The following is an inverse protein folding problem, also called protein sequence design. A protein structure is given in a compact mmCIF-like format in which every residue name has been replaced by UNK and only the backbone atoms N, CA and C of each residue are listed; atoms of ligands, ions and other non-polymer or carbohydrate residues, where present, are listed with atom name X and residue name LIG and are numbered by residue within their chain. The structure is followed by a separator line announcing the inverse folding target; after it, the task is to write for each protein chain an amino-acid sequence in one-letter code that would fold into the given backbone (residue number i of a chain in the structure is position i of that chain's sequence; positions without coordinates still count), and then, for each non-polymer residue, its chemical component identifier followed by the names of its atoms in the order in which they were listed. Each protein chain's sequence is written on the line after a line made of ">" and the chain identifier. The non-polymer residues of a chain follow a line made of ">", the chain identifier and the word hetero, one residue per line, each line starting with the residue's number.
data_IF_831588571262
#
_entry.id   IF_831588571262
#
_cell.length_a   1.000
_cell.length_b   1.000
_cell.length_c   1.000
_cell.angle_alpha   90.00
_cell.angle_beta   90.00
_cell.angle_gamma   90.00
#
_symmetry.space_group_name_H-M   'P 1'
#
loop_
_entity.id
_entity.type
_entity.pdbx_description
1 polymer ?
#
# COMPACT_ATOMS: atom_id res chain seq x y z
N UNK A 1 -20.80 48.27 61.67
CA UNK A 1 -21.55 47.98 60.39
C UNK A 1 -20.13 47.41 59.64
N UNK A 2 -20.21 46.31 58.90
CA UNK A 2 -19.84 45.51 58.20
C UNK A 2 -19.74 45.41 57.07
N UNK A 3 -20.18 45.40 55.89
CA UNK A 3 -21.27 45.36 54.57
C UNK A 3 -20.08 44.60 54.07
N UNK A 4 -20.63 43.11 53.67
CA UNK A 4 -20.26 42.01 52.67
C UNK A 4 -20.03 42.32 51.43
N UNK A 5 -18.77 41.69 50.60
CA UNK A 5 -19.15 42.02 49.05
C UNK A 5 -19.68 40.52 48.69
N UNK A 6 -20.48 40.40 48.32
CA UNK A 6 -20.59 39.43 47.09
C UNK A 6 -20.34 39.93 45.39
N UNK A 7 -19.08 38.85 44.95
CA UNK A 7 -19.05 38.80 43.59
C UNK A 7 -19.50 38.01 42.91
N UNK A 8 -20.70 38.17 42.02
CA UNK A 8 -21.14 37.82 40.96
C UNK A 8 -20.65 37.34 39.45
N UNK A 9 -20.02 35.86 39.57
CA UNK A 9 -19.96 34.77 38.46
C UNK A 9 -20.57 35.28 37.46
N UNK A 10 -20.40 36.18 36.19
CA UNK A 10 -20.72 36.24 34.91
C UNK A 10 -20.48 34.56 34.30
N UNK A 11 -21.10 33.69 34.03
CA UNK A 11 -21.26 32.60 33.12
C UNK A 11 -21.68 32.55 31.82
N UNK A 12 -20.46 32.58 30.46
CA UNK A 12 -20.50 32.54 29.57
C UNK A 12 -20.90 31.24 29.38
N UNK A 13 -22.64 31.14 28.75
CA UNK A 13 -23.09 29.89 28.19
C UNK A 13 -22.65 29.90 26.16
N UNK A 14 -21.20 29.18 26.13
CA UNK A 14 -21.64 29.35 24.92
C UNK A 14 -22.73 28.52 24.07
N UNK A 15 -23.58 28.70 23.52
CA UNK A 15 -24.44 27.87 22.89
C UNK A 15 -24.28 27.21 21.32
N UNK A 16 -23.23 26.21 21.88
CA UNK A 16 -23.16 25.23 20.77
C UNK A 16 -24.42 24.70 19.46
N UNK A 17 -24.52 26.14 18.36
CA UNK A 17 -25.66 25.43 17.71
C UNK A 17 -24.98 23.99 16.40
N UNK A 18 -25.78 23.16 16.83
CA UNK A 18 -25.66 21.74 15.91
C UNK A 18 -26.08 22.46 14.52
N UNK A 19 -24.98 22.72 14.17
CA UNK A 19 -24.99 22.85 12.51
C UNK A 19 -25.45 21.56 11.91
N UNK A 20 -26.86 22.05 11.37
CA UNK A 20 -27.75 20.59 10.49
C UNK A 20 -26.33 20.50 9.80
N UNK A 21 -26.70 19.06 9.60
CA UNK A 21 -25.92 18.87 8.45
C UNK A 21 -26.97 18.55 7.67
N UNK A 22 -26.28 19.16 6.43
CA UNK A 22 -27.26 19.44 4.83
C UNK A 22 -27.25 18.10 4.44
N UNK A 23 -28.61 17.75 4.47
CA UNK A 23 -28.58 16.40 3.60
C UNK A 23 -27.90 16.85 2.35
N UNK A 24 -27.06 15.53 2.08
CA UNK A 24 -26.38 15.43 0.74
C UNK A 24 -26.69 15.99 -0.55
N UNK A 25 -26.62 16.92 -0.89
CA UNK A 25 -27.78 17.27 -2.13
C UNK A 25 -26.45 17.19 -2.97
N UNK A 26 -26.57 16.32 -3.76
CA UNK A 26 -25.65 16.07 -4.77
C UNK A 26 -25.23 14.40 -5.22
N UNK A 27 -25.85 13.42 -4.71
CA UNK A 27 -25.72 11.94 -4.80
C UNK A 27 -26.84 11.55 -5.13
N UNK A 28 -27.15 10.90 -6.28
CA UNK A 28 -28.58 10.17 -7.00
C UNK A 28 -27.85 9.99 -8.41
N UNK A 29 -27.12 8.82 -8.20
CA UNK A 29 -26.05 7.80 -8.86
C UNK A 29 -26.99 6.95 -9.57
N UNK A 30 -27.00 6.09 -10.74
CA UNK A 30 -27.01 5.39 -11.64
C UNK A 30 -26.38 3.86 -10.44
N UNK A 31 -27.14 2.90 -10.19
CA UNK A 31 -26.78 1.60 -9.54
C UNK A 31 -25.55 0.95 -10.33
N UNK A 32 -25.18 1.49 -11.78
CA UNK A 32 -24.07 1.30 -12.43
C UNK A 32 -23.65 2.62 -13.34
N UNK A 33 -22.01 2.06 -13.32
CA UNK A 33 -21.63 3.31 -13.59
C UNK A 33 -20.30 2.74 -14.35
N UNK A 34 -20.49 3.27 -16.11
CA UNK A 34 -19.18 3.06 -16.60
C UNK A 34 -18.50 4.09 -17.18
N UNK A 35 -17.09 2.94 -17.16
CA UNK A 35 -15.58 3.93 -17.43
C UNK A 35 -14.56 2.84 -18.31
N UNK A 36 -14.57 3.89 -19.52
CA UNK A 36 -13.48 3.67 -20.41
C UNK A 36 -12.26 3.58 -20.48
N UNK A 37 -11.88 2.57 -20.22
CA UNK A 37 -9.92 2.32 -19.71
C UNK A 37 -9.11 1.87 -21.10
N UNK A 38 -7.77 2.11 -21.08
CA UNK A 38 -6.99 1.24 -21.70
C UNK A 38 -7.24 -0.21 -21.93
N UNK A 39 -8.01 -0.87 -20.87
CA UNK A 39 -8.17 -2.49 -20.42
C UNK A 39 -9.36 -2.69 -21.22
N UNK A 40 -10.96 -1.57 -21.61
CA UNK A 40 -11.61 -1.59 -22.28
C UNK A 40 -12.78 -0.90 -21.35
N UNK A 41 -13.63 -1.17 -21.64
CA UNK A 41 -15.05 -0.69 -20.94
C UNK A 41 -15.79 -1.25 -19.27
N UNK A 42 -15.51 -0.64 -18.32
CA UNK A 42 -15.40 -1.29 -17.27
C UNK A 42 -16.88 -0.64 -16.80
N UNK A 43 -17.70 -1.66 -16.03
CA UNK A 43 -18.54 -1.45 -15.26
C UNK A 43 -18.71 -1.54 -14.16
N UNK A 44 -18.85 -0.79 -12.92
CA UNK A 44 -18.94 -0.07 -11.38
C UNK A 44 -20.41 -0.53 -10.91
N UNK A 45 -20.39 -0.62 -9.88
CA UNK A 45 -21.96 -0.28 -9.10
C UNK A 45 -21.16 0.27 -8.05
N UNK A 46 -22.97 0.59 -7.37
CA UNK A 46 -22.99 1.44 -6.09
C UNK A 46 -23.40 0.78 -5.15
N UNK A 47 -22.92 0.18 -3.82
CA UNK A 47 -23.05 -0.91 -2.76
C UNK A 47 -24.40 -0.61 -1.87
N UNK A 48 -24.98 -1.18 -1.61
CA UNK A 48 -26.70 -0.78 -1.24
C UNK A 48 -26.27 -0.34 0.35
N UNK A 49 -25.17 0.15 0.67
CA UNK A 49 -25.16 1.17 1.77
C UNK A 49 -24.42 2.36 1.95
N UNK A 50 -24.41 2.75 0.23
CA UNK A 50 -23.28 3.65 0.09
C UNK A 50 -24.80 4.86 -0.85
N UNK A 51 -24.68 6.07 -0.52
CA UNK A 51 -25.32 7.01 -1.38
C UNK A 51 -24.96 7.54 -2.61
N UNK A 52 -22.84 7.70 -2.06
CA UNK A 52 -22.03 8.34 -2.61
C UNK A 52 -20.98 7.70 -3.10
N UNK A 53 -20.48 6.37 -3.01
CA UNK A 53 -19.37 5.63 -3.89
C UNK A 53 -19.82 5.07 -4.63
N UNK A 54 -18.53 4.71 -5.79
CA UNK A 54 -19.17 3.61 -6.52
C UNK A 54 -17.67 2.81 -6.54
N UNK A 55 -18.05 1.38 -6.54
CA UNK A 55 -17.37 0.30 -6.88
C UNK A 55 -17.02 -0.15 -7.71
N UNK A 56 -15.56 -0.32 -8.44
CA UNK A 56 -15.01 -1.13 -9.47
C UNK A 56 -13.88 -2.23 -8.59
N UNK A 57 -15.14 -3.62 -8.87
CA UNK A 57 -14.28 -4.43 -7.71
C UNK A 57 -13.61 -5.75 -8.72
N UNK A 58 -12.71 -6.43 -9.07
CA UNK A 58 -12.06 -7.46 -9.60
C UNK A 58 -11.70 -6.74 -11.18
N UNK A 59 -10.86 -5.34 -11.83
CA UNK A 59 -10.83 -5.36 -12.57
C UNK A 59 -9.18 -5.48 -12.91
N UNK A 60 -9.52 -6.44 -13.62
CA UNK A 60 -7.64 -6.91 -14.50
C UNK A 60 -6.95 -5.51 -14.88
N UNK A 61 -5.68 -5.72 -14.52
CA UNK A 61 -4.36 -4.95 -14.91
C UNK A 61 -3.59 -5.10 -15.82
N UNK A 62 -3.02 -6.58 -15.54
CA UNK A 62 -2.25 -7.21 -16.65
C UNK A 62 -2.93 -9.05 -17.21
N UNK A 63 -2.05 -9.43 -17.79
CA UNK A 63 -2.64 -10.59 -18.46
C UNK A 63 -2.46 -12.09 -17.46
N UNK A 64 -3.65 -12.83 -17.69
CA UNK A 64 -3.24 -13.77 -16.24
C UNK A 64 -1.63 -14.44 -16.75
N UNK A 65 -1.02 -14.46 -15.38
CA UNK A 65 0.19 -15.38 -15.54
C UNK A 65 0.48 -16.83 -15.41
N UNK A 66 -0.64 -17.23 -16.23
CA UNK A 66 -0.17 -18.53 -16.15
C UNK A 66 -0.22 -19.82 -17.51
N UNK A 67 0.76 -20.74 -17.50
CA UNK A 67 0.85 -21.61 -18.56
C UNK A 67 2.42 -21.13 -18.61
N UNK A 68 2.59 -20.34 -20.04
CA UNK A 68 3.67 -20.11 -20.60
C UNK A 68 4.36 -18.75 -19.70
N UNK A 69 2.82 -17.56 -19.48
CA UNK A 69 3.70 -16.44 -18.42
C UNK A 69 3.50 -16.75 -17.14
N UNK A 70 3.52 -18.07 -16.40
CA UNK A 70 3.99 -18.16 -15.14
C UNK A 70 5.51 -18.27 -14.95
N UNK A 71 5.36 -17.10 -13.80
CA UNK A 71 7.46 -16.84 -13.46
C UNK A 71 7.69 -16.15 -14.56
N UNK A 72 6.95 -15.65 -15.11
CA UNK A 72 7.51 -14.36 -16.39
C UNK A 72 6.80 -12.90 -15.75
N UNK A 73 7.94 -12.19 -15.87
CA UNK A 73 7.12 -10.49 -15.54
C UNK A 73 5.73 -10.56 -16.18
N UNK A 74 5.04 -9.79 -15.50
CA UNK A 74 3.83 -9.16 -15.81
C UNK A 74 3.74 -8.41 -17.16
N UNK A 75 2.69 -9.26 -17.99
CA UNK A 75 2.68 -8.63 -19.21
C UNK A 75 1.71 -7.69 -19.39
N UNK A 76 1.15 -6.49 -19.84
CA UNK A 76 -0.01 -5.05 -19.94
C UNK A 76 -1.31 -6.51 -20.65
N UNK A 77 -2.75 -5.66 -20.32
CA UNK A 77 -3.28 -6.14 -20.17
C UNK A 77 -3.62 -6.06 -22.21
N UNK A 78 -4.21 -6.66 -22.83
CA UNK A 78 -4.62 -6.38 -24.26
C UNK A 78 -5.84 -5.46 -23.87
N UNK A 79 -6.44 -4.01 -24.62
CA UNK A 79 -7.69 -3.87 -24.31
C UNK A 79 -8.56 -4.86 -25.12
N UNK A 80 -9.83 -5.15 -24.07
CA UNK A 80 -10.98 -5.97 -24.73
C UNK A 80 -12.14 -5.29 -25.40
N UNK A 81 -12.75 -5.57 -26.48
CA UNK A 81 -13.80 -4.78 -26.99
C UNK A 81 -15.38 -5.32 -25.88
N UNK A 82 -15.02 -6.37 -25.09
CA UNK A 82 -15.88 -6.92 -24.20
C UNK A 82 -15.74 -6.25 -22.87
N UNK A 83 -17.12 -5.39 -21.68
CA UNK A 83 -17.35 -4.88 -20.92
C UNK A 83 -17.04 -5.99 -19.86
N UNK A 84 -15.85 -5.22 -18.88
CA UNK A 84 -15.61 -6.04 -17.50
C UNK A 84 -16.83 -5.48 -16.42
N UNK A 85 -17.73 -6.76 -16.08
CA UNK A 85 -18.49 -6.19 -15.29
C UNK A 85 -17.94 -6.55 -13.76
N UNK A 86 -17.22 -5.25 -13.44
CA UNK A 86 -16.83 -5.19 -11.82
C UNK A 86 -16.99 -5.05 -11.00
N UNK A 87 -18.50 -5.97 -10.13
CA UNK A 87 -19.39 -6.02 -9.24
C UNK A 87 -19.10 -6.49 -8.09
N UNK A 88 -18.01 -7.48 -8.08
CA UNK A 88 -17.11 -8.36 -6.71
C UNK A 88 -16.21 -8.21 -7.22
N UNK A 89 -15.29 -8.45 -6.08
CA UNK A 89 -13.89 -9.07 -6.29
C UNK A 89 -13.80 -10.03 -6.71
N UNK A 90 -12.32 -10.19 -7.44
CA UNK A 90 -11.91 -11.60 -8.32
C UNK A 90 -12.10 -12.47 -7.79
N UNK A 91 -12.55 -13.78 -8.27
CA UNK A 91 -13.43 -14.37 -6.98
C UNK A 91 -12.42 -15.33 -6.53
N UNK A 92 -11.20 -15.25 -6.62
CA UNK A 92 -9.81 -16.18 -6.34
C UNK A 92 -8.75 -15.24 -5.69
N UNK A 93 -7.96 -15.55 -4.66
CA UNK A 93 -6.78 -14.94 -4.25
C UNK A 93 -5.60 -15.18 -5.06
N UNK A 94 -4.63 -14.71 -5.45
CA UNK A 94 -3.33 -15.47 -5.97
C UNK A 94 -3.24 -16.67 -5.05
N UNK A 95 -2.63 -17.55 -5.36
CA UNK A 95 -1.84 -18.94 -5.02
C UNK A 95 -1.04 -18.72 -3.44
N UNK A 96 -1.44 -19.11 -2.82
CA UNK A 96 -0.95 -18.92 -1.26
C UNK A 96 -1.08 -20.32 -0.68
N UNK A 97 0.39 -20.67 -0.53
CA UNK A 97 0.45 -22.13 0.03
C UNK A 97 0.20 -23.01 -0.71
N UNK A 98 1.19 -23.45 -1.69
CA UNK A 98 1.40 -24.28 -2.43
C UNK A 98 1.11 -25.57 -2.11
N UNK A 99 1.45 -25.97 -0.58
CA UNK A 99 1.18 -27.49 0.01
C UNK A 99 -0.07 -27.70 0.68
N UNK A 100 -0.65 -26.44 0.72
CA UNK A 100 -2.27 -26.91 1.96
C UNK A 100 -2.93 -26.04 1.27
N UNK A 101 -4.05 -27.21 0.88
CA UNK A 101 -5.45 -26.74 0.29
C UNK A 101 -6.25 -25.66 1.46
N UNK A 102 -6.30 -24.31 0.74
CA UNK A 102 -6.73 -23.15 1.55
C UNK A 102 -8.14 -23.09 1.39
N UNK A 103 -9.09 -23.28 2.30
CA UNK A 103 -10.33 -23.11 2.11
C UNK A 103 -10.89 -21.84 1.40
N UNK A 104 -10.10 -21.03 0.81
CA UNK A 104 -10.32 -19.67 -0.50
C UNK A 104 -10.37 -20.12 -1.53
N UNK A 105 -11.21 -20.07 -2.40
CA UNK A 105 -10.68 -19.92 -3.78
C UNK A 105 -9.35 -18.97 -4.20
N UNK A 106 -8.25 -20.07 -4.95
CA UNK A 106 -7.31 -19.64 -5.17
C UNK A 106 -7.28 -19.76 -6.51
N UNK A 107 -6.34 -18.55 -7.29
CA UNK A 107 -5.95 -19.08 -8.77
C UNK A 107 -4.98 -18.23 -9.20
N UNK A 108 -4.19 -19.00 -10.04
CA UNK A 108 -3.00 -17.63 -10.70
C UNK A 108 -3.38 -16.78 -11.77
N UNK A 109 -4.69 -16.77 -11.80
CA UNK A 109 -5.08 -15.71 -12.35
C UNK A 109 -5.98 -14.81 -11.85
N UNK A 110 -5.02 -14.07 -10.75
CA UNK A 110 -5.12 -12.95 -9.78
C UNK A 110 -4.91 -11.20 -9.86
N UNK A 111 -3.78 -10.82 -10.86
CA UNK A 111 -3.90 -9.71 -11.73
C UNK A 111 -4.88 -8.24 -11.78
N UNK A 112 -5.67 -8.65 -10.54
CA UNK A 112 -6.70 -7.36 -10.59
C UNK A 112 -6.66 -6.56 -9.31
N UNK A 113 -7.14 -5.46 -9.73
CA UNK A 113 -7.00 -4.33 -8.64
C UNK A 113 -8.66 -3.95 -8.32
N UNK A 114 -9.24 -3.03 -7.56
CA UNK A 114 -10.26 -2.65 -7.45
C UNK A 114 -10.19 -1.18 -6.24
N UNK A 115 -11.16 -0.66 -6.98
CA UNK A 115 -11.15 1.15 -7.15
C UNK A 115 -12.85 1.44 -6.44
N UNK A 116 -12.29 2.16 -5.32
CA UNK A 116 -13.47 3.44 -4.85
C UNK A 116 -13.32 4.60 -4.84
N UNK A 117 -14.38 5.51 -4.94
CA UNK A 117 -14.50 6.89 -5.44
C UNK A 117 -15.88 7.53 -4.95
N UNK A 118 -15.94 8.69 -4.76
CA UNK A 118 -16.93 9.45 -4.93
C UNK A 118 -17.32 9.54 -6.22
N UNK A 119 -18.76 9.56 -6.33
CA UNK A 119 -19.32 10.09 -7.85
C UNK A 119 -19.32 11.68 -8.03
N UNK A 120 -19.17 12.35 -6.92
CA UNK A 120 -19.09 13.54 -7.25
C UNK A 120 -17.23 13.95 -7.96
N UNK A 121 -17.44 15.43 -8.75
CA UNK A 121 -16.19 15.89 -9.30
C UNK A 121 -15.09 14.90 -10.47
N UNK A 122 -15.96 13.88 -10.71
CA UNK A 122 -15.56 12.57 -11.78
C UNK A 122 -14.97 13.39 -13.22
N UNK A 123 -15.64 14.14 -13.59
CA UNK A 123 -15.18 15.11 -14.86
C UNK A 123 -13.94 15.74 -14.49
N UNK A 124 -13.28 16.41 -13.22
CA UNK A 124 -12.44 17.16 -12.91
C UNK A 124 -11.26 16.59 -12.59
N UNK A 125 -11.10 14.99 -13.11
CA UNK A 125 -10.23 14.37 -12.51
C UNK A 125 -9.51 14.91 -11.35
N UNK A 126 -9.54 15.68 -10.20
CA UNK A 126 -8.70 16.06 -9.65
C UNK A 126 -7.99 15.76 -8.31
N UNK A 127 -9.19 14.46 -7.99
CA UNK A 127 -8.68 13.67 -6.49
C UNK A 127 -7.52 12.93 -5.85
N UNK A 128 -7.02 13.44 -4.83
CA UNK A 128 -5.88 12.39 -4.57
C UNK A 128 -5.88 10.94 -4.68
N UNK A 129 -4.99 10.07 -5.33
CA UNK A 129 -5.21 8.67 -5.13
C UNK A 129 -4.16 8.12 -4.10
N UNK A 130 -5.23 6.69 -3.53
CA UNK A 130 -3.58 6.41 -2.65
C UNK A 130 -4.19 4.77 -3.14
N UNK A 131 -2.97 3.47 -3.55
CA UNK A 131 -2.43 3.25 -4.14
C UNK A 131 -2.47 2.00 -2.60
N UNK A 132 -3.02 1.10 -2.84
CA UNK A 132 -2.59 -0.16 -1.51
C UNK A 132 -1.90 -0.99 -1.78
N UNK A 133 -0.75 -1.48 -0.97
CA UNK A 133 -0.33 -2.52 -1.04
C UNK A 133 -0.64 -3.80 0.30
N UNK A 134 -0.97 -4.54 0.22
CA UNK A 134 -1.34 -5.70 1.72
C UNK A 134 -0.08 -6.40 1.96
N UNK A 135 -0.13 -6.37 3.18
CA UNK A 135 0.49 -7.08 3.90
C UNK A 135 0.52 -8.65 3.93
N UNK A 136 1.23 -9.87 4.70
CA UNK A 136 1.19 -11.21 4.95
C UNK A 136 2.48 -12.11 4.10
N UNK A 137 3.89 -11.44 5.15
CA UNK A 137 5.05 -11.73 4.20
C UNK A 137 5.62 -12.59 3.20
N UNK A 138 4.63 -11.86 2.32
CA UNK A 138 5.17 -12.19 1.04
C UNK A 138 4.76 -13.96 0.41
N UNK A 139 3.75 -14.44 1.49
CA UNK A 139 3.03 -16.03 1.27
C UNK A 139 1.79 -15.95 0.98
N UNK A 140 1.20 -14.79 1.55
CA UNK A 140 -0.37 -15.12 2.02
C UNK A 140 -0.47 -13.38 1.78
N UNK A 141 -2.16 -13.31 1.96
CA UNK A 141 -2.77 -12.03 1.84
C UNK A 141 -4.01 -11.89 0.72
N UNK A 142 -4.09 -10.50 0.01
CA UNK A 142 -5.35 -10.48 -1.17
C UNK A 142 -6.13 -9.30 -0.36
N UNK A 143 -6.36 -8.76 -1.39
CA UNK A 143 -7.84 -7.30 -1.76
C UNK A 143 -8.87 -7.95 -1.16
N UNK A 144 -9.36 -8.86 -1.41
CA UNK A 144 -10.58 -9.08 -0.47
C UNK A 144 -11.05 -9.65 0.54
N UNK A 145 -11.13 -8.56 1.21
CA UNK A 145 -11.21 -8.84 3.37
C UNK A 145 -11.96 -7.19 3.17
N UNK A 146 -12.21 -7.64 4.56
CA UNK A 146 -13.14 -6.13 5.23
C UNK A 146 -12.21 -5.27 5.94
N UNK A 147 -11.22 -5.59 5.90
CA UNK A 147 -9.84 -4.18 6.25
C UNK A 147 -9.52 -3.56 5.66
N UNK A 148 -9.53 -3.88 4.09
CA UNK A 148 -9.35 -3.61 3.07
C UNK A 148 -10.37 -2.85 2.26
N UNK A 149 -11.02 -2.63 2.59
CA UNK A 149 -12.57 -2.29 1.87
C UNK A 149 -12.73 -0.47 1.62
N UNK A 150 -11.79 -0.03 0.76
CA UNK A 150 -11.73 1.24 0.40
C UNK A 150 -12.98 2.15 0.43
N UNK A 151 -14.40 1.84 0.57
CA UNK A 151 -15.46 2.69 0.35
C UNK A 151 -15.64 3.39 1.59
N UNK A 152 -15.45 2.89 2.90
CA UNK A 152 -15.10 3.51 4.15
C UNK A 152 -14.46 5.00 4.10
N UNK A 153 -13.28 4.90 3.49
CA UNK A 153 -12.31 5.87 3.09
C UNK A 153 -12.66 7.10 2.08
N UNK A 154 -12.86 6.57 1.13
CA UNK A 154 -13.26 7.20 -0.25
C UNK A 154 -15.17 7.72 -0.04
N UNK A 155 -15.48 7.54 1.22
CA UNK A 155 -16.63 8.24 1.60
C UNK A 155 -17.04 9.20 2.47
N UNK A 156 -15.32 9.04 3.60
CA UNK A 156 -14.92 9.98 4.46
C UNK A 156 -14.39 10.89 3.85
N UNK A 157 -13.35 11.20 3.00
CA UNK A 157 -12.65 11.91 2.37
C UNK A 157 -12.84 11.82 0.32
N UNK A 158 -12.73 12.98 0.13
CA UNK A 158 -13.02 12.66 -1.45
C UNK A 158 -11.61 12.94 -2.28
N UNK A 159 -11.46 11.34 -1.91
CA UNK A 159 -10.14 10.37 -2.84
C UNK A 159 -10.49 9.64 -3.55
N UNK A 160 -9.54 8.91 -3.90
CA UNK A 160 -9.50 7.39 -5.14
C UNK A 160 -8.96 6.59 -4.18
N UNK A 161 -9.50 5.45 -3.78
CA UNK A 161 -8.60 4.29 -2.97
C UNK A 161 -8.64 3.04 -3.86
N UNK A 162 -7.55 2.88 -4.60
CA UNK A 162 -7.05 1.68 -5.16
C UNK A 162 -6.35 0.55 -4.18
N UNK A 163 -6.94 -0.97 -4.58
CA UNK A 163 -6.23 -1.92 -3.74
C UNK A 163 -5.73 -2.99 -4.98
N UNK A 164 -4.63 -3.42 -4.99
CA UNK A 164 -3.81 -4.42 -5.83
C UNK A 164 -3.50 -5.51 -5.55
N UNK A 165 -4.01 -6.28 -6.11
CA UNK A 165 -3.16 -8.07 -5.82
C UNK A 165 -1.66 -8.02 -6.94
N UNK A 166 -1.21 -8.57 -6.30
CA UNK A 166 0.22 -9.42 -6.64
C UNK A 166 0.60 -10.62 -6.61
N UNK A 167 1.25 -11.03 -7.38
CA UNK A 167 1.52 -12.52 -6.94
C UNK A 167 2.58 -12.59 -5.77
N UNK A 168 2.29 -13.80 -5.03
CA UNK A 168 3.37 -14.17 -3.55
C UNK A 168 3.40 -15.77 -3.31
N UNK A 169 4.32 -16.08 -2.66
CA UNK A 169 4.83 -17.07 -2.64
C UNK A 169 5.79 -17.70 -3.69
N UNK A 170 6.06 -18.73 -4.35
CA UNK A 170 6.84 -19.12 -5.70
C UNK A 170 6.38 -18.62 -6.59
N UNK A 171 4.90 -17.98 -7.00
CA UNK A 171 4.83 -17.53 -8.31
C UNK A 171 5.45 -16.12 -8.40
N UNK A 172 5.20 -15.29 -7.18
CA UNK A 172 6.09 -13.66 -6.77
C UNK A 172 7.06 -14.14 -6.74
N UNK A 173 8.00 -14.82 -5.82
CA UNK A 173 8.91 -14.88 -5.78
C UNK A 173 9.96 -16.09 -6.28
N UNK A 174 10.15 -17.03 -6.99
CA UNK A 174 10.54 -18.28 -7.34
C UNK A 174 12.23 -18.21 -7.36
N UNK A 175 12.88 -17.16 -7.00
CA UNK A 175 14.20 -16.98 -7.20
C UNK A 175 15.13 -18.06 -8.30
N UNK A 176 14.55 -18.84 -9.33
CA UNK A 176 15.27 -19.05 -10.21
C UNK A 176 16.48 -18.71 -10.83
N UNK A 177 17.28 -18.94 -10.86
CA UNK A 177 19.21 -18.40 -11.89
C UNK A 177 18.41 -18.04 -12.90
N UNK A 178 18.62 -16.89 -13.53
CA UNK A 178 18.89 -16.76 -14.72
C UNK A 178 17.49 -16.75 -15.73
N UNK A 179 16.34 -15.96 -14.74
CA UNK A 179 15.02 -15.61 -14.46
C UNK A 179 14.55 -14.08 -14.06
N UNK A 180 13.68 -13.49 -14.60
CA UNK A 180 13.32 -12.66 -14.05
C UNK A 180 12.68 -12.92 -12.49
N UNK A 181 13.25 -12.02 -11.34
CA UNK A 181 13.38 -11.98 -10.27
C UNK A 181 11.71 -10.69 -9.93
N UNK A 182 11.68 -11.29 -8.27
CA UNK A 182 10.89 -10.03 -7.58
C UNK A 182 9.25 -10.05 -8.21
N UNK A 183 8.84 -10.73 -8.91
CA UNK A 183 7.99 -10.86 -9.87
C UNK A 183 6.27 -10.31 -9.15
N UNK A 184 6.35 -10.60 -8.12
CA UNK A 184 5.20 -9.74 -7.01
C UNK A 184 5.47 -8.01 -6.98
N UNK A 185 6.72 -7.70 -6.95
CA UNK A 185 7.06 -6.66 -6.88
C UNK A 185 7.20 -5.72 -8.61
N UNK A 186 7.13 -6.80 -9.59
CA UNK A 186 6.91 -6.07 -10.97
C UNK A 186 5.63 -5.92 -11.26
N UNK A 187 4.85 -6.38 -10.60
CA UNK A 187 3.47 -7.52 -10.60
C UNK A 187 2.71 -5.83 -9.94
N UNK A 188 3.08 -5.14 -8.75
CA UNK A 188 2.74 -4.23 -8.03
C UNK A 188 3.03 -2.85 -9.40
N UNK A 189 4.26 -2.90 -9.97
CA UNK A 189 4.69 -1.61 -10.72
C UNK A 189 3.71 -1.87 -11.94
N UNK A 190 3.42 -2.84 -12.78
CA UNK A 190 2.22 -2.85 -13.91
C UNK A 190 1.01 -2.21 -13.06
N UNK A 191 0.32 -2.74 -12.04
CA UNK A 191 -0.79 -2.43 -11.08
C UNK A 191 -0.63 -0.55 -11.05
N UNK A 192 0.23 -0.26 -10.59
CA UNK A 192 0.65 1.59 -10.65
C UNK A 192 0.32 2.45 -11.94
N UNK A 193 1.07 1.49 -13.03
CA UNK A 193 1.40 2.42 -14.60
C UNK A 193 -0.44 2.63 -14.81
N UNK A 194 -0.77 1.09 -14.58
CA UNK A 194 -2.38 0.44 -14.80
C UNK A 194 -2.99 1.96 -14.25
N UNK A 195 -3.27 2.32 -12.91
CA UNK A 195 -3.47 3.04 -11.98
C UNK A 195 -2.89 4.77 -13.04
N UNK A 196 -2.12 5.07 -13.05
CA UNK A 196 -1.41 6.47 -13.44
C UNK A 196 -2.46 6.40 -15.34
N UNK A 197 -2.36 5.41 -15.81
CA UNK A 197 -3.05 5.45 -17.24
C UNK A 197 -4.42 5.83 -17.21
N UNK A 198 -4.98 5.18 -16.01
CA UNK A 198 -6.73 4.97 -16.30
C UNK A 198 -7.75 6.21 -15.03
N UNK A 199 -6.76 6.10 -13.96
CA UNK A 199 -7.20 6.73 -12.85
C UNK A 199 -7.97 8.05 -12.92
N UNK A 200 -7.67 8.94 -14.08
CA UNK A 200 -8.24 10.20 -14.16
C UNK A 200 -10.29 9.75 -15.04
N UNK A 201 -9.92 8.87 -15.52
CA UNK A 201 -11.35 8.00 -15.51
C UNK A 201 -12.45 7.89 -14.69
N UNK A 202 -11.99 7.78 -13.61
CA UNK A 202 -12.62 7.31 -12.04
C UNK A 202 -12.88 8.59 -11.26
N UNK A 203 -12.46 9.64 -11.83
CA UNK A 203 -11.88 10.83 -10.94
C UNK A 203 -10.68 11.53 -10.41
N UNK A 204 -9.67 10.29 -10.50
CA UNK A 204 -8.14 10.33 -9.55
C UNK A 204 -7.79 11.62 -10.24
N UNK A 205 -7.02 12.01 -9.77
CA UNK A 205 -5.45 12.75 -10.52
C UNK A 205 -4.33 12.01 -10.57
N UNK A 206 -3.77 11.60 -11.67
CA UNK A 206 -2.92 10.39 -12.11
C UNK A 206 -1.31 11.29 -11.44
N UNK A 207 -1.67 12.29 -11.56
CA UNK A 207 0.02 13.52 -10.73
C UNK A 207 -0.02 14.26 -9.46
N UNK A 208 -1.37 12.77 -8.68
CA UNK A 208 -1.62 12.90 -7.07
C UNK A 208 -1.35 11.54 -6.98
N UNK A 209 -0.83 10.41 -6.87
CA UNK A 209 -0.87 8.80 -6.68
C UNK A 209 0.26 9.09 -5.34
N UNK A 210 -0.39 8.31 -4.29
CA UNK A 210 0.57 8.01 -3.20
C UNK A 210 0.42 6.77 -3.07
N UNK A 211 1.30 5.63 -2.96
CA UNK A 211 1.31 3.97 -2.81
C UNK A 211 1.26 4.57 -1.58
N UNK A 212 0.73 3.27 -0.54
CA UNK A 212 0.98 2.94 0.85
C UNK A 212 0.93 0.93 1.15
N UNK A 213 1.18 0.55 2.03
CA UNK A 213 1.37 -0.45 2.47
C UNK A 213 1.49 -0.82 3.88
N UNK A 214 1.23 -1.77 3.83
CA UNK A 214 1.51 -2.40 5.45
C UNK A 214 2.21 -3.74 5.60
N UNK A 215 3.09 -3.88 6.89
CA UNK A 215 3.84 -5.00 6.68
C UNK A 215 4.65 -5.21 5.08
N UNK A 216 5.00 -6.43 4.66
CA UNK A 216 5.75 -6.85 3.84
C UNK A 216 5.02 -5.51 2.35
N UNK A 217 4.14 -5.09 2.47
CA UNK A 217 3.64 -4.11 1.59
C UNK A 217 3.59 -2.61 1.76
N UNK A 218 4.00 -2.65 3.00
CA UNK A 218 5.19 -1.54 3.57
C UNK A 218 6.42 -1.45 2.95
N UNK A 219 6.99 -2.87 3.13
CA UNK A 219 8.43 -3.04 2.72
C UNK A 219 8.66 -2.94 1.00
N UNK A 220 7.25 -3.15 -0.13
CA UNK A 220 7.45 -3.28 -0.88
C UNK A 220 7.27 -1.37 -1.60
N UNK A 221 6.40 -1.12 -0.38
CA UNK A 221 6.37 0.74 -1.73
C UNK A 221 7.84 0.90 -0.85
N UNK A 222 8.53 0.40 0.24
CA UNK A 222 10.37 1.14 0.34
C UNK A 222 10.99 0.87 -0.68
N UNK A 223 10.96 -0.49 -1.12
CA UNK A 223 11.73 -1.01 -2.34
C UNK A 223 11.51 -0.02 -3.89
N UNK A 224 10.10 0.55 -3.70
CA UNK A 224 9.31 1.60 -4.66
C UNK A 224 10.83 2.39 -5.13
N UNK A 225 10.83 2.98 -3.37
CA UNK A 225 11.20 4.48 -3.27
C UNK A 225 12.96 4.23 -4.27
N UNK A 226 14.00 2.74 -4.38
CA UNK A 226 15.15 2.98 -4.62
C UNK A 226 14.60 2.39 -6.18
N UNK A 227 13.92 1.25 -6.11
CA UNK A 227 14.09 0.38 -7.49
C UNK A 227 13.66 2.04 -8.96
N UNK A 228 12.43 2.65 -8.70
CA UNK A 228 11.96 4.04 -9.09
C UNK A 228 12.62 5.13 -9.06
N UNK A 229 13.87 5.28 -8.52
CA UNK A 229 14.47 6.75 -8.88
C UNK A 229 14.16 7.74 -9.58
N UNK A 230 13.93 7.86 -11.00
CA UNK A 230 14.33 8.22 -12.04
C UNK A 230 12.55 8.27 -12.70
N UNK A 231 11.89 7.50 -12.24
CA UNK A 231 10.66 7.37 -12.67
C UNK A 231 9.74 6.78 -11.63
N UNK A 232 9.29 7.69 -10.45
CA UNK A 232 8.60 7.10 -9.81
C UNK A 232 7.20 6.79 -9.73
N UNK A 233 6.48 7.58 -10.88
CA UNK A 233 5.28 7.34 -11.07
C UNK A 233 4.13 8.44 -10.16
N UNK A 234 4.73 7.91 -8.28
CA UNK A 234 4.14 8.62 -7.37
C UNK A 234 4.54 9.55 -7.15
N UNK A 235 3.78 10.21 -6.43
CA UNK A 235 4.14 11.57 -5.87
C UNK A 235 4.10 11.89 -4.24
N UNK A 236 4.16 10.54 -3.49
CA UNK A 236 4.50 10.27 -2.12
C UNK A 236 4.00 8.61 -1.84
N UNK A 237 5.23 8.33 -0.59
CA UNK A 237 5.09 7.11 -0.38
C UNK A 237 4.58 6.85 1.38
N UNK A 238 3.89 6.15 1.61
CA UNK A 238 3.20 5.51 3.08
C UNK A 238 3.78 4.46 3.23
N UNK A 239 4.43 4.22 4.23
CA UNK A 239 5.41 2.57 4.46
C UNK A 239 4.80 2.63 6.76
N UNK A 240 3.48 1.30 6.65
CA UNK A 240 3.54 0.96 7.58
C UNK A 240 3.56 -0.41 8.18
N UNK A 241 4.57 -0.18 8.95
CA UNK A 241 5.29 -1.24 10.14
C UNK A 241 6.00 -2.04 8.87
N UNK A 242 6.44 -1.66 8.17
CA UNK A 242 7.26 -2.63 6.91
C UNK A 242 8.26 -1.80 6.46
N UNK A 243 9.90 -1.72 6.11
CA UNK A 243 10.78 -0.80 5.48
C UNK A 243 11.65 -2.06 5.22
N UNK A 244 12.56 -1.72 3.78
CA UNK A 244 13.59 -2.64 3.41
C UNK A 244 15.00 -2.28 4.96
N UNK A 245 15.51 -3.55 4.81
CA UNK A 245 16.57 -3.46 5.74
C UNK A 245 18.07 -2.42 5.18
N UNK A 246 18.44 -0.85 6.04
CA UNK A 246 19.17 -0.32 5.03
C UNK A 246 20.73 -0.47 5.84
N UNK A 247 21.50 -1.22 6.41
CA UNK A 247 22.83 -0.92 7.17
C UNK A 247 23.57 -2.20 7.41
N UNK A 248 24.67 -2.20 7.61
CA UNK A 248 25.64 -3.25 7.88
C UNK A 248 26.06 -3.79 8.75
N UNK A 249 25.75 -3.21 9.75
CA UNK A 249 25.31 -3.84 11.34
C UNK A 249 23.93 -4.70 11.04
N UNK A 250 22.81 -4.58 10.81
CA UNK A 250 21.73 -5.20 10.78
C UNK A 250 22.10 -6.04 9.45
N UNK A 251 22.85 -6.20 8.14
CA UNK A 251 23.48 -7.01 7.09
C UNK A 251 24.32 -8.35 8.36
N UNK A 252 25.27 -7.83 8.67
CA UNK A 252 25.83 -8.73 9.88
C UNK A 252 25.36 -9.69 11.41
N UNK A 253 23.64 -8.83 11.30
CA UNK A 253 23.11 -9.27 12.41
C UNK A 253 22.30 -10.55 11.69
N UNK A 254 21.92 -9.77 10.24
CA UNK A 254 20.66 -10.88 9.27
C UNK A 254 21.45 -11.96 8.80
N UNK A 255 22.78 -11.61 8.54
CA UNK A 255 23.51 -13.01 8.08
C UNK A 255 24.33 -13.88 9.21
N UNK A 256 24.42 -13.43 9.95
CA UNK A 256 24.94 -14.45 10.98
C UNK A 256 24.31 -15.26 11.74
N UNK A 257 22.72 -15.70 11.68
CA UNK A 257 21.95 -16.27 11.64
C UNK A 257 21.32 -16.53 10.65
N UNK A 258 21.04 -18.14 10.36
CA UNK A 258 20.20 -18.61 8.84
C UNK A 258 18.80 -18.15 9.93
N UNK A 259 18.42 -17.21 9.50
CA UNK A 259 16.81 -16.85 9.54
C UNK A 259 15.73 -17.87 8.68
N UNK A 260 15.10 -18.84 9.14
CA UNK A 260 13.85 -19.52 8.27
C UNK A 260 13.12 -18.30 7.60
N UNK A 261 13.99 -17.73 6.59
CA UNK A 261 13.19 -16.66 6.11
C UNK A 261 11.92 -17.27 5.35
N UNK A 262 11.08 -16.95 4.84
CA UNK A 262 9.77 -17.06 3.61
C UNK A 262 10.82 -18.44 2.70
N UNK A 263 10.65 -19.14 2.51
CA UNK A 263 10.97 -19.68 1.51
C UNK A 263 11.08 -19.15 -0.02
N UNK A 264 10.15 -18.21 -0.32
CA UNK A 264 9.71 -17.54 -1.82
C UNK A 264 9.66 -15.94 -0.91
N UNK A 265 10.54 -15.08 -1.18
CA UNK A 265 10.63 -13.89 -0.85
C UNK A 265 11.96 -12.84 -1.83
N UNK A 266 11.23 -11.26 -1.33
CA UNK A 266 12.45 -10.77 -2.45
C UNK A 266 13.78 -10.68 -2.05
N UNK A 267 14.43 -11.23 -3.29
CA UNK A 267 16.18 -11.58 -3.08
C UNK A 267 16.56 -10.19 -4.01
N UNK A 268 18.09 -9.75 -3.87
CA UNK A 268 18.68 -8.82 -4.64
C UNK A 268 18.80 -9.33 -5.79
N UNK A 269 18.50 -8.54 -6.90
CA UNK A 269 18.74 -8.42 -8.24
C UNK A 269 19.57 -6.91 -9.12
N UNK A 270 19.37 -6.24 -7.96
CA UNK A 270 20.11 -4.56 -8.16
C UNK A 270 19.70 -4.06 -9.54
N UNK A 271 18.02 -4.24 -9.62
CA UNK A 271 16.99 -4.03 -10.49
C UNK A 271 15.84 -3.01 -9.32
N UNK A 272 15.31 -4.00 -8.73
CA UNK A 272 14.03 -3.97 -8.31
C UNK A 272 14.12 -3.94 -6.58
N UNK A 273 15.29 -4.60 -6.33
CA UNK A 273 15.56 -5.01 -4.91
C UNK A 273 17.39 -4.89 -4.70
N UNK A 274 17.88 -4.23 -4.27
CA UNK A 274 19.19 -3.57 -4.22
C UNK A 274 20.02 -4.70 -3.22
N UNK A 275 21.36 -4.92 -3.15
CA UNK A 275 21.97 -5.76 -2.43
C UNK A 275 22.53 -4.48 -1.54
N UNK A 276 22.72 -3.19 -1.81
CA UNK A 276 23.40 -2.05 -0.75
C UNK A 276 22.42 -0.51 -0.85
N UNK A 277 21.47 -1.33 -0.28
CA UNK A 277 20.91 0.06 0.01
C UNK A 277 21.29 1.70 0.85
N UNK A 278 22.51 1.43 1.70
CA UNK A 278 23.34 2.08 2.33
C UNK A 278 24.07 3.03 1.43
N UNK A 279 24.80 2.76 0.61
CA UNK A 279 25.22 3.08 0.40
C UNK A 279 24.47 4.09 -0.91
N UNK A 280 23.20 3.69 -1.59
CA UNK A 280 22.41 4.13 -2.67
C UNK A 280 22.02 5.53 -1.78
N UNK A 281 21.55 5.08 -0.58
CA UNK A 281 20.97 6.22 0.30
C UNK A 281 21.99 7.35 0.57
N UNK A 282 22.85 7.19 1.08
CA UNK A 282 24.08 7.83 1.50
C UNK A 282 24.52 8.36 0.07
N UNK A 283 24.55 8.19 -1.06
CA UNK A 283 24.75 8.94 -2.44
C UNK A 283 23.32 9.59 -2.97
N UNK A 284 22.22 9.24 -2.17
CA UNK A 284 21.08 9.94 -2.71
C UNK A 284 20.42 8.92 -3.94
N UNK A 285 20.55 7.68 -4.08
CA UNK A 285 20.02 6.89 -5.07
C UNK A 285 18.75 6.28 -4.78
N UNK A 286 17.57 7.69 -4.25
CA UNK A 286 16.35 7.13 -4.08
C UNK A 286 15.40 7.95 -4.75
N UNK A 287 14.12 7.88 -5.12
CA UNK A 287 13.24 8.41 -5.62
C UNK A 287 12.53 10.03 -4.44
N UNK A 288 12.84 11.10 -5.16
CA UNK A 288 12.60 12.53 -4.62
C UNK A 288 11.02 12.63 -4.11
N UNK A 289 10.32 11.65 -3.49
CA UNK A 289 9.32 11.89 -3.12
C UNK A 289 8.99 12.39 -1.48
N UNK A 290 7.91 12.25 -1.31
CA UNK A 290 7.79 12.66 0.31
C UNK A 290 7.29 11.23 0.70
N UNK A 291 8.35 10.69 2.29
CA UNK A 291 7.67 9.68 2.79
C UNK A 291 7.48 9.61 4.01
N UNK A 292 6.21 8.81 4.47
CA UNK A 292 5.83 8.60 5.53
C UNK A 292 6.26 7.28 6.20
N UNK A 293 6.67 7.00 7.41
CA UNK A 293 6.71 5.65 8.05
C UNK A 293 6.38 5.84 9.21
N UNK A 294 5.84 4.90 9.87
CA UNK A 294 5.66 4.40 10.97
C UNK A 294 5.03 2.78 11.27
N UNK A 295 5.28 2.93 12.67
CA UNK A 295 4.80 1.91 13.44
C UNK A 295 4.53 2.02 14.59
N UNK A 296 3.52 0.82 15.01
CA UNK A 296 2.81 0.49 16.19
C UNK A 296 3.60 0.18 17.31
N UNK A 297 2.73 0.33 18.26
CA UNK A 297 3.91 0.16 20.17
C UNK A 297 3.89 -0.89 20.11
N UNK A 298 3.05 -2.29 19.66
CA UNK A 298 3.72 -3.21 19.78
C UNK A 298 3.71 -4.38 18.67
N UNK A 299 4.31 -4.13 17.93
CA UNK A 299 4.61 -4.49 16.51
C UNK A 299 5.01 -6.26 16.69
N UNK A 300 5.57 -6.92 18.17
CA UNK A 300 6.12 -7.98 18.43
C UNK A 300 4.73 -8.89 18.69
N UNK A 301 3.70 -8.22 19.29
CA UNK A 301 2.22 -9.01 19.98
C UNK A 301 1.87 -9.97 18.86
N UNK A 302 1.92 -9.87 17.63
CA UNK A 302 1.44 -10.92 16.93
C UNK A 302 2.42 -12.15 16.71
N UNK A 303 3.66 -11.40 16.68
CA UNK A 303 5.09 -12.62 16.46
C UNK A 303 5.42 -13.27 17.82
N UNK A 304 4.49 -13.19 18.69
CA UNK A 304 4.58 -13.81 19.98
C UNK A 304 3.65 -14.62 20.05
N UNK A 305 2.56 -14.60 19.52
CA UNK A 305 1.03 -15.17 19.97
C UNK A 305 1.43 -16.10 18.54
N UNK A 306 1.92 -16.29 17.69
CA UNK A 306 2.13 -17.20 16.59
C UNK A 306 2.56 -18.78 16.54
N UNK A 307 3.81 -18.19 17.35
CA UNK A 307 4.91 -19.19 17.71
C UNK A 307 4.18 -20.23 18.83
N UNK A 308 3.42 -19.51 19.65
CA UNK A 308 2.99 -19.53 21.36
C UNK A 308 2.05 -21.01 20.91
N UNK A 309 0.72 -20.56 19.57
CA UNK A 309 0.02 -21.39 19.34
C UNK A 309 0.15 -22.59 18.44
N UNK A 310 1.52 -22.58 17.72
CA UNK A 310 1.86 -23.72 16.86
C UNK A 310 2.84 -24.57 17.96
N UNK A 311 3.98 -23.96 18.55
CA UNK A 311 4.72 -25.37 19.24
C UNK A 311 4.74 -24.82 20.82
N UNK A 312 3.88 -24.02 21.28
CA UNK A 312 3.80 -23.90 23.08
C UNK A 312 5.06 -22.80 23.38
N UNK A 313 5.63 -22.79 22.25
CA UNK A 313 7.25 -21.65 22.55
C UNK A 313 6.28 -20.40 22.65
N UNK A 314 6.91 -19.35 24.17
CA UNK A 314 7.26 -17.96 23.40
C UNK A 314 8.32 -17.52 23.17
N UNK A 315 9.20 -16.53 22.07
CA UNK A 315 10.24 -16.26 21.59
C UNK A 315 10.36 -15.52 23.03
N UNK A 316 12.00 -15.93 22.89
CA UNK A 316 12.85 -14.90 24.30
C UNK A 316 12.37 -13.36 24.05
N UNK A 317 12.79 -12.53 25.30
CA UNK A 317 13.13 -11.11 25.55
C UNK A 317 13.96 -10.58 24.06
N UNK A 318 15.29 -11.75 24.06
CA UNK A 318 16.37 -11.35 23.54
C UNK A 318 15.81 -11.31 21.48
N UNK A 319 14.84 -12.50 21.27
CA UNK A 319 14.95 -12.54 19.74
C UNK A 319 13.79 -11.61 19.35
N UNK A 320 12.62 -11.47 20.44
CA UNK A 320 11.77 -10.09 19.85
C UNK A 320 12.97 -8.76 19.84
N UNK A 321 13.16 -8.45 20.77
CA UNK A 321 13.90 -6.96 20.49
C UNK A 321 15.05 -6.91 19.20
N UNK A 322 15.67 -8.01 18.65
CA UNK A 322 16.35 -8.34 17.75
C UNK A 322 15.18 -8.04 16.11
N UNK A 323 14.48 -9.28 16.38
CA UNK A 323 13.07 -8.67 15.57
C UNK A 323 12.91 -7.58 15.36
N UNK A 324 12.40 -6.59 16.58
CA UNK A 324 11.84 -5.21 16.59
C UNK A 324 12.74 -4.84 15.86
N UNK A 325 14.12 -4.40 15.96
CA UNK A 325 15.31 -3.61 16.00
C UNK A 325 15.13 -3.95 13.97
N UNK A 326 15.71 -5.22 13.77
CA UNK A 326 15.43 -5.62 12.49
C UNK A 326 14.54 -5.33 11.48
N UNK A 327 13.15 -5.45 11.50
CA UNK A 327 12.21 -4.86 11.16
C UNK A 327 11.43 -3.69 10.37
N UNK A 328 11.74 -2.76 11.96
CA UNK A 328 10.43 -1.77 12.33
C UNK A 328 11.73 -0.89 12.80
N UNK A 329 12.29 -0.61 13.39
CA UNK A 329 13.35 0.53 14.23
C UNK A 329 14.46 0.77 13.32
N UNK A 330 15.89 -0.16 13.44
CA UNK A 330 16.61 0.54 13.07
C UNK A 330 16.66 1.05 10.99
N UNK A 331 15.91 0.17 10.40
CA UNK A 331 15.68 0.80 8.92
C UNK A 331 15.26 1.91 8.94
N UNK A 332 14.01 2.03 9.46
CA UNK A 332 13.39 3.39 9.32
C UNK A 332 14.06 4.49 10.07
N UNK A 333 14.86 4.57 11.30
CA UNK A 333 15.30 5.33 11.51
C UNK A 333 16.41 5.61 10.58
N UNK A 334 17.00 5.18 10.19
CA UNK A 334 18.22 5.76 9.27
C UNK A 334 17.63 6.19 7.71
N UNK A 335 16.40 5.82 7.47
CA UNK A 335 16.16 6.44 6.60
C UNK A 335 15.65 7.97 6.91
N UNK A 336 14.54 7.99 7.92
CA UNK A 336 14.64 9.32 8.66
C UNK A 336 15.82 10.01 8.77
N UNK A 337 17.08 9.55 9.16
CA UNK A 337 18.03 10.17 8.86
C UNK A 337 18.57 11.16 7.48
N UNK A 338 18.82 10.71 6.85
CA UNK A 338 18.89 10.28 5.16
C UNK A 338 18.62 11.67 4.62
N UNK A 339 16.73 11.12 5.00
CA UNK A 339 15.90 12.22 4.02
C UNK A 339 16.05 13.71 5.01
N UNK A 340 16.64 14.05 6.28
CA UNK A 340 16.66 14.73 6.65
C UNK A 340 18.03 16.03 6.86
N UNK A 341 18.71 15.36 5.86
CA UNK A 341 20.07 15.99 5.44
C UNK A 341 19.69 17.13 4.53
N UNK A 342 19.63 17.98 4.89
CA UNK A 342 19.67 18.93 4.00
C UNK A 342 20.68 19.02 2.44
N UNK A 343 19.39 18.96 1.11
CA UNK A 343 19.64 18.95 -0.28
C UNK A 343 21.08 20.06 -1.03
N UNK A 344 22.19 19.95 -0.79
CA UNK A 344 23.38 20.31 -1.50
C UNK A 344 23.69 21.41 -0.95
N UNK A 345 24.56 21.60 -0.44
CA UNK A 345 26.08 22.55 -0.11
C UNK A 345 25.95 23.82 0.62
N UNK A 346 26.49 24.44 1.69
CA UNK A 346 26.55 25.68 2.13
C UNK A 346 25.58 26.51 1.69
N UNK A 347 24.69 26.92 2.16
CA UNK A 347 23.78 28.17 2.51
C UNK A 347 23.80 28.49 3.70
N UNK A 348 24.37 29.68 3.79
CA UNK A 348 24.36 30.63 5.08
C UNK A 348 22.80 30.83 5.28
N UNK A 349 22.34 30.58 6.63
CA UNK A 349 21.25 30.84 7.61
C UNK A 349 21.07 32.31 7.70
N UNK A 350 20.92 32.98 7.08
CA UNK A 350 20.38 34.50 7.10
C UNK A 350 19.09 34.74 6.16
N UNK A 351 17.91 35.42 6.67
CA UNK A 351 16.83 35.82 6.71
C UNK A 351 15.64 34.21 6.77
N UNK A 352 15.11 34.37 7.47
CA UNK A 352 14.15 35.20 7.51
C UNK A 352 13.70 36.18 9.42
N UNK A 353 13.77 37.15 9.41
CA UNK A 353 13.31 37.65 11.01
C UNK A 353 11.91 38.16 10.79
#
# INVERSE_FOLDING_TARGET
>A
MRFQSQVTALVFGTLVTSIPVEPNVGCSISQSSNVLTTSGLITGHVPWNSDCVVEFLGIPYAQPPVGQLRFEAPVKLNASSKPYITSKYAGAKCVADFLVDGATPQSEDCLYLNVWTKATNVADASKPVLVFFFGGGFNLGGTDTAFYNGKYFAGAQDVVIVTVNYRIDVFGFPGAPGQPANLGLRDQRVGVEWVRDNIAAFGGNPEKITIFGQSVGGEAVDFWAYAYEQDPIVSGIIAHSGVNCTSEEDQLACVRQVDPSPIFAPFPDDEVVFSDYINGTTAGHFAKVPIMLGNTNNEDGFYRLVPFAQTGLLPTSQDVTQFLLKSFTCPVTFQAAASSQPWGSSMDLSIYG
#
